data_IF_956541484582
#
_entry.id   IF_956541484582
#
_cell.length_a   1.000
_cell.length_b   1.000
_cell.length_c   1.000
_cell.angle_alpha   90.00
_cell.angle_beta   90.00
_cell.angle_gamma   90.00
#
_symmetry.space_group_name_H-M   'P 1'
#
loop_
_entity.id
_entity.type
_entity.pdbx_description
1 polymer ?
#
# COMPACT_ATOMS: atom_id res chain seq x y z
N UNK A 1 15.32 -29.19 7.09
CA UNK A 1 14.45 -28.00 6.71
C UNK A 1 14.94 -26.94 6.31
N UNK A 2 15.27 -26.38 5.31
CA UNK A 2 15.76 -25.19 5.30
C UNK A 2 16.18 -23.84 6.25
N UNK A 3 15.25 -24.12 6.84
CA UNK A 3 15.10 -23.09 8.20
C UNK A 3 14.73 -23.91 9.34
N UNK A 4 15.34 -23.66 10.65
CA UNK A 4 15.35 -24.62 12.09
C UNK A 4 14.33 -23.62 12.95
N UNK A 5 14.23 -22.81 12.54
CA UNK A 5 13.08 -21.94 13.16
C UNK A 5 12.66 -20.50 12.54
N UNK A 6 11.57 -20.19 13.51
CA UNK A 6 10.96 -18.56 12.67
C UNK A 6 11.57 -17.51 13.13
N UNK A 7 12.70 -17.64 13.67
CA UNK A 7 14.04 -16.68 14.35
C UNK A 7 15.19 -17.07 13.13
N UNK A 8 15.10 -17.98 12.52
CA UNK A 8 16.09 -18.16 11.25
C UNK A 8 15.49 -17.42 9.92
N UNK A 9 14.43 -17.66 9.77
CA UNK A 9 13.20 -17.19 8.69
C UNK A 9 13.76 -15.32 8.64
N UNK A 10 13.73 -14.58 9.94
CA UNK A 10 13.68 -13.61 10.29
C UNK A 10 14.77 -12.94 9.94
N UNK A 11 16.41 -13.05 10.28
CA UNK A 11 17.85 -13.32 9.91
C UNK A 11 18.16 -13.48 8.64
N UNK A 12 17.53 -15.14 8.42
CA UNK A 12 18.31 -15.05 7.33
C UNK A 12 19.59 -15.27 7.08
N UNK A 13 20.27 -15.97 7.92
CA UNK A 13 21.94 -15.89 8.06
C UNK A 13 22.89 -14.72 8.57
N UNK A 14 21.98 -13.43 8.72
CA UNK A 14 22.39 -12.01 8.99
C UNK A 14 21.88 -11.11 8.08
N UNK A 15 21.15 -11.69 6.95
CA UNK A 15 20.68 -10.41 5.84
C UNK A 15 19.44 -10.23 6.02
N UNK A 16 18.42 -11.09 7.21
CA UNK A 16 17.24 -10.72 6.95
C UNK A 16 16.68 -9.29 6.96
N UNK A 17 17.24 -8.38 7.67
CA UNK A 17 16.93 -6.56 7.46
C UNK A 17 16.82 -6.35 6.21
N UNK A 18 17.42 -6.43 5.10
CA UNK A 18 17.44 -6.10 3.69
C UNK A 18 16.69 -6.59 3.32
N UNK A 19 15.86 -7.86 3.34
CA UNK A 19 15.25 -8.57 2.45
C UNK A 19 14.06 -8.45 2.88
N UNK A 20 13.91 -8.13 4.37
CA UNK A 20 12.70 -7.43 5.01
C UNK A 20 11.99 -6.43 4.35
N UNK A 21 13.02 -5.74 4.47
CA UNK A 21 13.14 -4.02 3.84
C UNK A 21 12.89 -3.80 2.79
N UNK A 22 13.38 -4.75 1.92
CA UNK A 22 13.38 -4.78 0.21
C UNK A 22 11.67 -4.77 -0.31
N UNK A 23 10.82 -6.42 0.35
CA UNK A 23 9.78 -6.64 0.75
C UNK A 23 8.98 -5.57 1.46
N UNK A 24 9.25 -4.84 2.24
CA UNK A 24 8.52 -3.63 2.63
C UNK A 24 8.57 -2.96 1.78
N UNK A 25 9.15 -2.19 0.94
CA UNK A 25 9.32 -1.07 0.41
C UNK A 25 8.28 -1.92 -1.31
N UNK A 26 8.69 -3.06 -1.73
CA UNK A 26 7.69 -3.04 -2.68
C UNK A 26 6.29 -3.15 -2.71
N UNK A 27 5.80 -3.92 -1.37
CA UNK A 27 4.32 -4.04 -1.04
C UNK A 27 3.55 -2.50 -0.47
N UNK A 28 5.00 -1.69 0.01
CA UNK A 28 4.71 -0.19 0.10
C UNK A 28 3.88 0.55 -1.26
N UNK A 29 4.79 0.47 -2.40
CA UNK A 29 4.42 0.69 -3.96
C UNK A 29 3.10 0.20 -4.39
N UNK A 30 3.09 -1.22 -4.30
CA UNK A 30 1.34 -2.07 -5.07
C UNK A 30 0.31 -1.03 -3.72
N UNK A 31 0.73 -1.00 -2.45
CA UNK A 31 -0.14 -0.46 -1.87
C UNK A 31 -0.37 0.79 -1.60
N UNK A 32 0.67 1.83 -2.30
CA UNK A 32 0.08 3.12 -2.48
C UNK A 32 -0.68 3.13 -4.10
N UNK A 33 0.10 2.54 -5.02
CA UNK A 33 -0.47 2.37 -6.35
C UNK A 33 -2.16 2.07 -5.85
N UNK A 34 -2.60 0.94 -5.29
CA UNK A 34 -3.86 0.58 -5.29
C UNK A 34 -5.03 1.77 -4.29
N UNK A 35 -3.68 2.50 -3.11
CA UNK A 35 -4.78 3.41 -2.98
C UNK A 35 -5.00 4.92 -3.77
N UNK A 36 -3.91 5.09 -4.54
CA UNK A 36 -3.70 6.41 -5.04
C UNK A 36 -5.32 6.87 -6.09
N UNK A 37 -5.56 5.64 -6.67
CA UNK A 37 -6.92 5.30 -7.38
C UNK A 37 -7.96 5.58 -6.41
N UNK A 38 -8.44 5.23 -5.52
CA UNK A 38 -9.44 5.10 -4.27
C UNK A 38 -9.39 5.87 -3.71
N UNK A 39 -8.11 7.36 -3.74
CA UNK A 39 -8.55 8.23 -3.13
C UNK A 39 -8.76 9.57 -3.83
N UNK A 40 -8.38 9.22 -5.70
CA UNK A 40 -8.75 10.19 -6.80
C UNK A 40 -10.22 10.21 -6.57
N UNK A 41 -11.08 8.94 -6.74
CA UNK A 41 -12.53 8.30 -7.14
C UNK A 41 -12.80 9.25 -6.02
N UNK A 42 -12.54 8.87 -4.68
CA UNK A 42 -13.42 9.80 -3.77
C UNK A 42 -13.88 11.26 -3.66
N UNK A 43 -12.64 11.60 -4.12
CA UNK A 43 -12.67 13.31 -4.73
C UNK A 43 -13.30 13.58 -5.55
N UNK A 44 -13.28 12.72 -6.67
CA UNK A 44 -14.16 12.95 -8.24
C UNK A 44 -15.37 13.08 -7.89
N UNK A 45 -16.02 11.95 -6.80
CA UNK A 45 -17.59 11.94 -6.68
C UNK A 45 -17.90 12.90 -5.72
N UNK A 46 -17.09 12.96 -4.89
CA UNK A 46 -17.10 14.69 -4.11
C UNK A 46 -17.56 16.13 -4.83
N UNK A 47 -16.59 15.92 -5.61
CA UNK A 47 -16.89 17.14 -6.63
C UNK A 47 -18.27 16.84 -7.55
N UNK A 48 -18.62 16.02 -7.95
CA UNK A 48 -19.72 15.83 -8.84
C UNK A 48 -20.65 16.25 -7.75
N UNK A 49 -21.24 15.87 -6.76
CA UNK A 49 -21.96 15.88 -5.98
C UNK A 49 -22.30 17.54 -5.68
N UNK A 50 -21.20 18.00 -5.24
CA UNK A 50 -21.33 19.74 -5.14
C UNK A 50 -21.82 20.27 -6.54
N UNK A 51 -21.23 19.95 -7.24
CA UNK A 51 -21.33 20.91 -8.64
C UNK A 51 -23.07 20.11 -9.12
N UNK A 52 -23.69 19.12 -8.65
CA UNK A 52 -25.23 19.42 -9.20
C UNK A 52 -25.71 19.59 -8.36
N UNK A 53 -25.30 20.28 -7.15
CA UNK A 53 -25.87 21.23 -6.00
C UNK A 53 -25.80 22.61 -6.77
N UNK A 54 -25.15 23.10 -6.90
CA UNK A 54 -24.73 24.31 -7.31
C UNK A 54 -25.53 24.76 -8.91
N UNK A 55 -25.94 23.44 -9.70
CA UNK A 55 -26.73 23.88 -10.98
C UNK A 55 -28.27 23.51 -11.11
N UNK A 56 -28.86 23.44 -9.78
CA UNK A 56 -30.30 23.42 -9.35
C UNK A 56 -30.70 24.54 -8.04
N UNK A 57 -29.83 25.24 -7.64
CA UNK A 57 -30.28 26.29 -6.77
C UNK A 57 -30.38 27.66 -8.03
#
# INVERSE_FOLDING_TARGET
MYFDSIQALWSMGGHGSYVWIAYGVSLSMMLWSLISPLKAYRKQLKNIVINAKNESD
#
